data_IF_053913756558
#
_entry.id   IF_053913756558
#
_cell.length_a   1.000
_cell.length_b   1.000
_cell.length_c   1.000
_cell.angle_alpha   90.00
_cell.angle_beta   90.00
_cell.angle_gamma   90.00
#
_symmetry.space_group_name_H-M   'P 1'
#
loop_
_entity.id
_entity.type
_entity.pdbx_description
1 polymer ?
#
# COMPACT_ATOMS: atom_id res chain seq x y z
N UNK A 1 -20.04 -14.47 -33.85
CA UNK A 1 -19.12 -14.09 -32.47
C UNK A 1 -20.29 -13.92 -31.32
N UNK A 2 -19.55 -14.81 -30.31
CA UNK A 2 -20.89 -14.31 -29.14
C UNK A 2 -20.18 -14.22 -27.80
N UNK A 3 -20.96 -12.82 -27.69
CA UNK A 3 -20.81 -11.71 -26.31
C UNK A 3 -19.07 -11.39 -25.79
N UNK A 4 -18.91 -10.11 -26.22
CA UNK A 4 -18.35 -9.12 -25.28
C UNK A 4 -19.42 -9.31 -23.89
N UNK A 5 -18.47 -10.17 -23.16
CA UNK A 5 -19.46 -10.32 -21.38
C UNK A 5 -19.54 -8.94 -20.47
N UNK A 6 -20.41 -9.21 -19.96
CA UNK A 6 -20.65 -7.47 -19.52
C UNK A 6 -19.63 -6.61 -19.12
N UNK A 7 -19.09 -5.31 -19.21
CA UNK A 7 -18.24 -4.77 -18.54
C UNK A 7 -18.11 -4.21 -17.02
N UNK A 8 -19.59 -4.79 -16.42
CA UNK A 8 -19.71 -4.56 -14.72
C UNK A 8 -19.09 -5.83 -14.28
N UNK A 9 -18.29 -6.88 -14.26
CA UNK A 9 -18.00 -7.88 -14.35
C UNK A 9 -16.62 -8.37 -14.07
N UNK A 10 -15.90 -7.06 -14.45
CA UNK A 10 -14.61 -6.56 -14.76
C UNK A 10 -13.47 -6.09 -13.23
N UNK A 11 -14.49 -6.09 -12.19
CA UNK A 11 -13.61 -5.47 -11.28
C UNK A 11 -14.98 -5.28 -9.79
N UNK A 12 -14.84 -6.90 -9.40
CA UNK A 12 -15.49 -6.67 -8.29
C UNK A 12 -14.84 -6.25 -7.37
N UNK A 13 -15.63 -6.07 -6.17
CA UNK A 13 -14.66 -5.03 -4.64
C UNK A 13 -13.58 -6.27 -4.45
N UNK A 14 -12.68 -5.88 -3.94
CA UNK A 14 -11.76 -6.64 -3.27
C UNK A 14 -12.63 -7.31 -2.03
N UNK A 15 -12.28 -8.30 -1.27
CA UNK A 15 -13.06 -9.25 -0.53
C UNK A 15 -12.06 -9.74 0.77
N UNK A 16 -12.05 -9.71 1.87
CA UNK A 16 -11.33 -10.39 3.31
C UNK A 16 -10.82 -9.94 3.91
N UNK A 17 -10.00 -10.20 4.95
CA UNK A 17 -8.83 -9.32 5.85
C UNK A 17 -7.64 -10.05 5.81
N UNK A 18 -6.45 -8.83 6.04
CA UNK A 18 -5.29 -9.63 6.39
C UNK A 18 -4.88 -9.41 7.85
N UNK A 19 -4.63 -10.47 8.33
CA UNK A 19 -4.52 -9.72 9.78
C UNK A 19 -2.71 -10.35 10.52
N UNK A 20 -2.27 -9.92 9.00
CA UNK A 20 -0.42 -9.97 9.14
C UNK A 20 -0.12 -8.81 9.21
N UNK A 21 1.02 -8.24 9.38
CA UNK A 21 1.85 -6.77 9.36
C UNK A 21 1.74 -6.79 7.97
N UNK A 22 1.28 -5.31 7.79
CA UNK A 22 1.57 -4.84 6.44
C UNK A 22 2.00 -3.22 6.39
N UNK A 23 3.05 -2.87 5.04
CA UNK A 23 3.68 -1.70 5.52
C UNK A 23 3.16 -0.55 3.92
N UNK A 24 2.52 0.33 3.77
CA UNK A 24 2.16 0.92 3.27
C UNK A 24 2.80 2.35 2.93
N UNK A 25 4.02 2.20 2.13
CA UNK A 25 4.96 4.03 1.72
C UNK A 25 4.32 4.13 0.79
N UNK A 26 4.64 5.20 1.12
CA UNK A 26 3.67 6.51 -0.30
C UNK A 26 4.63 8.00 -0.36
N UNK A 27 4.70 8.11 -1.08
CA UNK A 27 5.19 9.77 -1.13
C UNK A 27 4.15 10.94 -1.15
N UNK A 28 4.23 11.85 -0.04
CA UNK A 28 3.68 13.19 0.04
C UNK A 28 2.82 13.82 -1.49
N UNK A 29 3.73 13.94 -2.68
CA UNK A 29 3.39 14.31 -3.48
C UNK A 29 2.47 13.52 -4.90
N UNK A 30 2.25 12.21 -4.07
CA UNK A 30 1.46 11.04 -5.34
C UNK A 30 -0.06 11.82 -5.56
N UNK A 31 -0.22 11.80 -6.49
CA UNK A 31 -1.70 11.96 -6.96
C UNK A 31 -2.47 10.97 -6.01
N UNK A 32 -2.21 9.15 -5.81
CA UNK A 32 -2.72 8.70 -5.24
C UNK A 32 -2.85 8.94 -3.25
N UNK A 33 -3.95 9.60 -2.96
CA UNK A 33 -4.30 10.02 -1.82
C UNK A 33 -4.24 8.98 -0.66
N UNK A 34 -2.85 8.26 -0.67
CA UNK A 34 -3.16 7.00 0.74
C UNK A 34 -3.12 7.75 2.03
N UNK A 35 -2.86 8.83 2.41
CA UNK A 35 -3.21 9.23 3.75
C UNK A 35 -4.93 9.62 4.06
N UNK A 36 -5.84 9.97 2.81
CA UNK A 36 -7.01 10.05 2.90
C UNK A 36 -7.48 8.79 2.77
N UNK A 37 -7.48 8.02 2.60
CA UNK A 37 -7.39 6.37 2.82
C UNK A 37 -7.36 5.57 3.30
N UNK A 38 -6.45 6.05 4.49
CA UNK A 38 -6.04 5.49 5.78
C UNK A 38 -7.06 4.38 6.36
N UNK A 39 -8.30 5.00 6.54
CA UNK A 39 -9.47 4.07 7.35
C UNK A 39 -9.85 3.05 6.74
N UNK A 40 -10.20 3.46 5.33
CA UNK A 40 -10.55 2.12 4.18
C UNK A 40 -9.23 1.17 4.47
N UNK A 41 -7.98 1.21 3.88
CA UNK A 41 -7.28 0.91 4.14
C UNK A 41 -7.06 -0.03 5.55
N UNK A 42 -7.21 0.09 6.65
CA UNK A 42 -7.21 -0.72 7.86
C UNK A 42 -8.27 -1.50 8.07
N UNK A 43 -9.47 -1.20 7.49
CA UNK A 43 -10.64 -2.35 7.05
C UNK A 43 -9.92 -3.42 6.76
N UNK A 44 -9.23 -3.75 5.67
CA UNK A 44 -8.81 -4.59 4.77
C UNK A 44 -6.97 -5.33 5.84
N UNK A 45 -6.12 -4.23 5.93
CA UNK A 45 -4.98 -4.35 6.69
C UNK A 45 -5.16 -3.73 8.38
N UNK A 46 -5.72 -4.39 9.15
CA UNK A 46 -5.90 -4.23 10.40
C UNK A 46 -4.65 -3.79 11.17
N UNK A 47 -3.45 -3.82 10.77
CA UNK A 47 -2.33 -4.06 11.40
C UNK A 47 -1.07 -3.25 10.37
N UNK A 48 -1.70 -2.42 9.66
CA UNK A 48 -1.49 -1.56 8.77
C UNK A 48 -0.27 -0.56 9.63
N UNK A 49 0.85 -0.46 9.21
CA UNK A 49 1.72 1.03 9.13
C UNK A 49 1.93 1.70 7.84
N UNK A 50 2.21 3.14 8.07
CA UNK A 50 2.16 4.09 6.88
C UNK A 50 2.77 4.35 6.88
N UNK A 51 3.66 4.67 6.41
CA UNK A 51 5.04 5.49 5.85
C UNK A 51 4.60 6.68 4.52
N UNK A 52 4.68 8.06 5.11
CA UNK A 52 5.28 8.94 3.83
C UNK A 52 5.84 8.90 3.78
N UNK A 53 6.71 9.59 2.77
CA UNK A 53 7.86 10.26 2.74
C UNK A 53 7.60 11.35 1.81
N UNK A 54 8.43 12.41 2.10
CA UNK A 54 8.33 13.78 1.60
C UNK A 54 9.27 14.02 0.22
N UNK A 55 9.31 14.85 -0.33
CA UNK A 55 9.87 15.09 -2.04
C UNK A 55 9.57 13.72 -2.50
N UNK A 56 8.22 12.87 -2.55
CA UNK A 56 8.31 11.59 -3.44
C UNK A 56 6.61 11.72 -4.07
N UNK A 57 6.59 11.92 -5.37
CA UNK A 57 5.14 11.57 -5.56
C UNK A 57 4.84 9.98 -6.05
N UNK A 58 4.75 9.57 -7.03
CA UNK A 58 4.08 7.76 -6.87
C UNK A 58 5.42 6.99 -6.81
N UNK A 59 6.22 7.39 -7.37
CA UNK A 59 7.34 6.34 -7.89
C UNK A 59 8.58 6.59 -6.51
N UNK A 60 8.26 6.61 -5.40
CA UNK A 60 8.72 7.02 -3.93
C UNK A 60 10.22 6.42 -4.22
N UNK A 61 10.43 5.44 -4.35
CA UNK A 61 12.14 4.30 -5.00
C UNK A 61 12.63 5.15 -5.67
N UNK A 62 12.61 5.72 -6.75
CA UNK A 62 13.18 6.40 -7.49
C UNK A 62 13.20 8.31 -7.20
N UNK A 63 11.83 8.38 -6.43
CA UNK A 63 12.00 9.81 -6.04
C UNK A 63 13.07 10.13 -4.52
N UNK A 64 13.27 9.27 -3.59
CA UNK A 64 13.60 9.25 -2.57
C UNK A 64 14.27 7.49 -2.08
N UNK A 65 14.85 6.94 -2.77
CA UNK A 65 15.38 5.97 -2.52
C UNK A 65 16.35 5.52 -1.24
N UNK A 66 16.52 6.82 -0.77
CA UNK A 66 17.30 6.27 0.99
C UNK A 66 16.32 5.84 1.41
N UNK A 67 15.42 6.88 1.65
CA UNK A 67 13.86 7.00 2.43
C UNK A 67 13.18 6.10 2.35
N UNK A 68 13.21 5.27 1.13
CA UNK A 68 11.80 4.32 0.46
C UNK A 68 12.74 2.91 1.11
N UNK A 69 14.68 2.84 0.65
CA UNK A 69 14.88 1.13 1.45
C UNK A 69 15.20 1.51 2.83
N UNK A 70 15.30 2.80 3.66
CA UNK A 70 15.50 2.27 5.03
C UNK A 70 13.98 2.36 5.51
N UNK A 71 12.71 2.20 4.85
CA UNK A 71 11.57 2.35 5.68
C UNK A 71 11.34 0.69 5.27
N UNK A 72 11.57 0.38 4.03
CA UNK A 72 11.45 -1.70 3.92
C UNK A 72 12.50 -2.19 4.96
N UNK A 73 13.76 -1.92 4.92
CA UNK A 73 14.27 -2.77 6.27
C UNK A 73 13.75 -2.50 7.61
N UNK A 74 13.56 -1.60 7.79
CA UNK A 74 12.85 -1.36 8.96
C UNK A 74 11.66 -2.34 9.68
N UNK A 75 11.16 -2.11 8.65
CA UNK A 75 9.86 -3.12 8.55
C UNK A 75 10.01 -4.12 8.63
N UNK A 76 10.95 -5.13 7.83
CA UNK A 76 11.31 -6.45 7.09
C UNK A 76 12.06 -6.90 8.50
N UNK A 77 12.93 -6.21 9.37
CA UNK A 77 13.77 -6.53 10.75
C UNK A 77 13.03 -6.70 11.86
N UNK A 78 12.17 -5.65 11.63
CA UNK A 78 11.11 -5.58 12.40
C UNK A 78 10.06 -6.87 13.19
N UNK A 79 10.33 -7.23 11.75
CA UNK A 79 9.24 -8.56 11.19
C UNK A 79 9.67 -9.68 11.21
N UNK A 80 10.61 -10.10 11.28
CA UNK A 80 11.21 -11.11 10.94
C UNK A 80 12.09 -11.78 12.22
N UNK A 81 11.90 -11.01 13.72
CA UNK A 81 12.59 -11.19 14.92
C UNK A 81 10.93 -11.90 15.81
N UNK A 82 9.70 -12.31 14.64
CA UNK A 82 8.84 -12.65 15.37
C UNK A 82 8.04 -14.30 15.04
N UNK A 83 10.04 -14.82 14.71
CA UNK A 83 9.12 -16.32 14.45
C UNK A 83 9.90 -17.17 16.13
#
# INVERSE_FOLDING_TARGET
MKAMRNADTLMEEPSGVYNGPACFIYGALSSYSVGAEKEHITQFFPKAEFIEIDDAAHDVHIDQPLHFTKAVIKFISQNENLS
#
